data_IF_729184508410
#
_entry.id   IF_729184508410
#
_cell.length_a   1.000
_cell.length_b   1.000
_cell.length_c   1.000
_cell.angle_alpha   90.00
_cell.angle_beta   90.00
_cell.angle_gamma   90.00
#
_symmetry.space_group_name_H-M   'P 1'
#
loop_
_entity.id
_entity.type
_entity.pdbx_description
1 polymer ?
#
# COMPACT_ATOMS: atom_id res chain seq x y z
N UNK A 1 -7.95 -19.37 -3.02
CA UNK A 1 -8.73 -17.95 -3.67
C UNK A 1 -8.97 -18.36 -5.06
N UNK A 2 -9.47 -17.84 -6.03
CA UNK A 2 -9.56 -16.84 -7.28
C UNK A 2 -8.88 -15.43 -7.13
N UNK A 3 -7.74 -15.81 -7.94
CA UNK A 3 -6.84 -14.05 -8.11
C UNK A 3 -7.71 -12.94 -8.35
N UNK A 4 -8.51 -12.21 -7.72
CA UNK A 4 -9.35 -11.46 -7.33
C UNK A 4 -8.84 -10.79 -6.83
N UNK A 5 -8.95 -9.23 -7.35
CA UNK A 5 -8.27 -7.22 -6.76
C UNK A 5 -9.23 -7.46 -5.67
N UNK A 6 -8.76 -7.57 -4.32
CA UNK A 6 -9.75 -6.81 -3.43
C UNK A 6 -9.73 -5.40 -3.30
N UNK A 7 -10.80 -4.99 -3.12
CA UNK A 7 -11.11 -3.19 -3.51
C UNK A 7 -11.53 -3.60 -2.06
N UNK A 8 -10.69 -2.10 -1.48
CA UNK A 8 -11.57 -1.49 -0.38
C UNK A 8 -11.50 0.31 -0.36
N UNK A 9 -12.53 0.70 0.01
CA UNK A 9 -12.61 1.81 0.04
C UNK A 9 -12.87 2.55 1.69
N UNK A 10 -12.19 3.70 2.33
CA UNK A 10 -12.60 4.09 3.33
C UNK A 10 -12.77 5.44 3.31
N UNK A 11 -13.23 6.14 4.52
CA UNK A 11 -14.20 7.69 4.29
C UNK A 11 -13.38 8.20 5.88
N UNK A 12 -12.21 9.01 5.47
CA UNK A 12 -12.16 9.60 6.86
C UNK A 12 -13.22 10.62 7.54
N UNK A 13 -13.48 10.70 8.58
CA UNK A 13 -14.26 11.51 8.97
C UNK A 13 -13.24 12.36 10.18
N UNK A 14 -11.99 12.78 10.05
CA UNK A 14 -11.10 13.51 10.80
C UNK A 14 -11.13 14.63 9.54
N UNK A 15 -10.29 15.56 10.56
CA UNK A 15 -9.89 16.58 9.84
C UNK A 15 -8.87 16.69 9.50
N UNK A 16 -8.30 17.02 8.42
CA UNK A 16 -6.96 17.28 8.09
C UNK A 16 -5.99 18.15 8.82
N UNK A 17 -6.65 19.32 9.45
CA UNK A 17 -6.36 20.14 10.69
C UNK A 17 -7.66 20.37 12.06
N UNK A 18 -6.56 20.42 12.78
CA UNK A 18 -7.65 20.88 13.69
C UNK A 18 -8.46 21.74 13.82
N UNK A 19 -9.77 22.19 13.76
CA UNK A 19 -10.51 23.51 13.64
C UNK A 19 -11.34 23.11 14.55
N UNK A 20 -11.07 23.17 15.37
CA UNK A 20 -12.00 23.37 17.07
C UNK A 20 -13.19 24.18 17.09
N UNK A 21 -13.76 24.65 15.89
CA UNK A 21 -15.03 25.35 16.01
C UNK A 21 -16.25 24.64 14.52
N UNK A 22 -15.69 24.06 13.90
CA UNK A 22 -16.69 23.52 12.36
C UNK A 22 -17.31 22.42 12.55
N UNK A 23 -18.14 22.09 12.56
CA UNK A 23 -19.10 21.52 12.06
C UNK A 23 -18.51 19.93 11.69
N UNK A 24 -19.18 18.69 12.07
CA UNK A 24 -18.15 17.53 11.58
C UNK A 24 -19.04 17.07 10.18
N UNK A 25 -18.18 16.47 9.17
CA UNK A 25 -18.42 16.30 8.00
C UNK A 25 -20.18 15.46 7.42
N UNK A 26 -21.32 15.66 8.34
CA UNK A 26 -22.17 14.72 8.33
C UNK A 26 -23.00 14.90 7.11
N UNK A 27 -22.96 15.67 6.33
CA UNK A 27 -23.60 15.54 4.30
C UNK A 27 -22.60 14.81 3.50
N UNK A 28 -21.17 15.31 3.88
CA UNK A 28 -19.90 14.76 2.85
C UNK A 28 -20.04 13.23 3.41
N UNK A 29 -20.40 12.93 4.72
CA UNK A 29 -20.40 11.38 5.46
C UNK A 29 -21.84 10.73 4.81
N UNK A 30 -22.50 11.64 4.72
CA UNK A 30 -23.95 11.13 3.80
C UNK A 30 -23.89 10.62 2.08
N UNK A 31 -23.07 11.61 1.62
CA UNK A 31 -23.35 11.47 0.29
C UNK A 31 -22.13 10.27 -0.06
N UNK A 32 -21.07 9.88 1.14
CA UNK A 32 -20.50 9.27 0.46
C UNK A 32 -20.74 7.95 1.05
N UNK A 33 -21.50 7.53 1.71
CA UNK A 33 -22.74 6.38 2.21
C UNK A 33 -23.50 5.76 0.75
N UNK A 34 -24.34 6.98 0.44
CA UNK A 34 -24.87 6.65 -0.50
C UNK A 34 -24.21 6.33 -1.74
N UNK A 35 -23.30 7.03 -2.41
CA UNK A 35 -22.55 6.63 -3.41
C UNK A 35 -21.84 5.21 -3.27
N UNK A 36 -21.07 4.72 -2.50
CA UNK A 36 -20.67 3.79 -1.99
C UNK A 36 -21.50 2.46 -2.30
N UNK A 37 -23.02 2.77 -0.84
CA UNK A 37 -23.88 1.99 -0.75
C UNK A 37 -24.45 1.75 -2.14
N UNK A 38 -24.92 2.69 -3.09
CA UNK A 38 -25.76 2.60 -4.42
C UNK A 38 -24.75 1.17 -5.30
N UNK A 39 -23.62 0.99 -4.95
CA UNK A 39 -22.91 -0.11 -5.47
C UNK A 39 -22.58 -1.46 -4.89
N UNK A 40 -23.40 -1.56 -3.49
CA UNK A 40 -22.89 -2.17 -2.55
C UNK A 40 -21.37 -2.36 -1.81
N UNK A 41 -20.94 -1.20 -2.27
CA UNK A 41 -19.27 -1.53 -2.12
C UNK A 41 -19.60 -0.95 0.01
N UNK A 42 -18.84 -1.54 0.53
CA UNK A 42 -19.24 -1.16 2.36
C UNK A 42 -17.60 -0.25 2.41
N UNK A 43 -18.55 0.59 3.33
CA UNK A 43 -17.40 1.81 3.56
C UNK A 43 -16.89 1.33 5.14
N UNK A 44 -15.39 1.87 5.13
CA UNK A 44 -14.52 1.88 5.91
C UNK A 44 -14.57 2.97 6.95
N UNK A 45 -15.21 3.53 7.76
CA UNK A 45 -14.99 4.76 7.89
C UNK A 45 -13.64 4.83 9.34
N UNK A 46 -12.97 5.85 8.75
CA UNK A 46 -11.63 6.22 9.74
C UNK A 46 -12.57 7.29 10.43
N UNK A 47 -11.94 7.27 11.95
CA UNK A 47 -12.78 8.39 12.97
C UNK A 47 -11.82 7.82 14.33
N UNK A 48 -12.29 8.97 15.39
CA UNK A 48 -12.32 8.92 16.72
C UNK A 48 -13.91 8.74 17.57
N UNK A 49 -13.34 8.52 19.11
CA UNK A 49 -14.58 8.81 19.55
C UNK A 49 -15.43 9.74 19.80
N UNK A 50 -14.67 11.00 19.19
CA UNK A 50 -15.62 12.31 19.51
C UNK A 50 -16.29 12.36 17.79
N UNK A 51 -15.63 12.30 17.09
CA UNK A 51 -16.11 12.05 15.68
C UNK A 51 -17.29 11.20 15.26
N UNK A 52 -16.99 9.92 15.98
CA UNK A 52 -18.50 8.82 16.23
C UNK A 52 -19.62 9.39 15.80
N UNK A 53 -19.89 10.25 16.92
CA UNK A 53 -20.94 10.65 17.88
C UNK A 53 -22.20 11.31 16.60
N UNK A 54 -21.98 11.94 15.41
CA UNK A 54 -22.52 12.68 14.78
C UNK A 54 -23.36 11.88 13.53
N UNK A 55 -22.70 11.21 13.39
CA UNK A 55 -22.08 10.01 11.58
C UNK A 55 -23.09 8.84 12.36
N UNK A 56 -23.33 8.66 13.83
CA UNK A 56 -23.73 7.23 14.29
C UNK A 56 -24.65 6.45 13.54
N UNK A 57 -25.87 6.98 12.76
CA UNK A 57 -26.77 6.11 12.68
C UNK A 57 -26.76 5.60 11.16
N UNK A 58 -26.35 6.70 10.61
CA UNK A 58 -25.37 6.75 8.82
C UNK A 58 -24.42 5.14 9.08
N UNK A 59 -23.41 5.11 9.64
CA UNK A 59 -22.54 3.98 10.19
C UNK A 59 -22.98 3.02 10.72
N UNK A 60 -24.32 2.61 11.39
CA UNK A 60 -24.75 1.60 11.66
C UNK A 60 -25.19 0.95 10.73
N UNK A 61 -26.59 1.76 10.15
CA UNK A 61 -27.38 1.36 8.83
C UNK A 61 -26.59 0.97 7.97
N UNK A 62 -25.27 1.58 7.35
CA UNK A 62 -23.66 0.96 6.78
C UNK A 62 -23.62 -0.41 7.39
N UNK A 63 -23.35 -0.61 8.50
CA UNK A 63 -22.77 -1.99 8.83
C UNK A 63 -23.90 -2.93 8.92
N UNK A 64 -25.34 -3.13 8.93
CA UNK A 64 -26.11 -4.14 8.98
C UNK A 64 -26.52 -4.17 7.75
N UNK A 65 -26.40 -3.10 7.09
CA UNK A 65 -27.05 -3.57 5.15
C UNK A 65 -25.58 -3.87 3.99
N UNK A 66 -24.93 -3.12 4.25
CA UNK A 66 -23.46 -3.08 3.00
C UNK A 66 -22.20 -4.03 4.14
N UNK A 67 -22.39 -4.32 5.36
CA UNK A 67 -21.02 -4.20 6.04
C UNK A 67 -20.07 -3.05 6.27
N UNK A 68 -20.32 -2.13 6.60
CA UNK A 68 -19.27 -1.10 6.62
C UNK A 68 -18.50 -1.28 8.25
N UNK A 69 -17.67 -0.83 8.36
CA UNK A 69 -16.47 -0.69 9.45
C UNK A 69 -16.11 0.11 9.70
N UNK A 70 -15.43 0.01 10.83
CA UNK A 70 -14.25 1.42 11.58
C UNK A 70 -13.10 1.14 11.54
N UNK A 71 -11.85 2.11 11.21
CA UNK A 71 -10.69 2.45 12.38
C UNK A 71 -10.62 3.36 12.59
N UNK A 72 -10.11 3.29 13.98
CA UNK A 72 -9.84 4.07 15.34
C UNK A 72 -8.94 5.02 15.07
N UNK A 73 -9.07 6.11 14.46
CA UNK A 73 -7.47 6.66 14.62
C UNK A 73 -7.10 7.58 16.08
N UNK A 74 -5.86 7.03 16.08
CA UNK A 74 -5.08 7.54 16.87
C UNK A 74 -3.75 8.46 16.92
N UNK A 75 -4.21 9.36 17.40
CA UNK A 75 -2.83 10.35 17.78
C UNK A 75 -1.47 10.69 18.73
N UNK A 76 -1.13 9.68 18.55
CA UNK A 76 0.47 9.30 19.69
C UNK A 76 0.86 10.81 20.02
N UNK A 77 1.22 12.13 19.31
CA UNK A 77 1.69 13.04 20.06
C UNK A 77 0.82 13.74 21.01
N UNK A 78 -0.20 13.80 20.77
CA UNK A 78 -0.92 14.13 22.41
C UNK A 78 -0.35 13.83 23.26
N UNK A 79 0.17 12.56 23.28
CA UNK A 79 1.21 11.87 24.71
C UNK A 79 2.35 12.82 24.74
N UNK A 80 2.57 13.47 23.67
CA UNK A 80 4.15 14.56 23.76
C UNK A 80 3.10 15.91 24.48
N UNK A 81 2.64 16.37 23.83
CA UNK A 81 1.87 17.46 24.51
C UNK A 81 1.45 17.76 25.99
N UNK A 82 0.80 16.73 26.12
CA UNK A 82 0.21 16.42 27.79
C UNK A 82 1.67 16.50 28.77
N UNK A 83 2.40 15.84 28.25
CA UNK A 83 3.55 15.97 29.17
C UNK A 83 4.86 17.18 28.82
N UNK A 84 4.89 18.16 28.24
CA UNK A 84 4.75 18.88 27.81
C UNK A 84 6.19 19.46 27.53
N UNK A 85 7.01 18.24 27.27
CA UNK A 85 8.23 18.63 26.33
C UNK A 85 8.84 17.16 25.19
N UNK A 86 9.48 17.25 24.54
CA UNK A 86 9.74 16.37 22.98
C UNK A 86 11.21 15.57 23.72
N UNK A 87 10.37 14.20 23.63
CA UNK A 87 11.88 13.18 23.83
C UNK A 87 13.04 13.34 23.62
N UNK A 88 14.30 13.48 24.12
CA UNK A 88 15.40 13.32 24.20
C UNK A 88 16.05 12.81 23.77
N UNK A 89 15.46 11.63 23.20
CA UNK A 89 16.02 9.92 22.88
C UNK A 89 14.81 9.32 22.15
N UNK A 90 14.96 8.50 21.05
CA UNK A 90 13.96 7.17 20.78
C UNK A 90 13.98 6.35 21.91
N UNK A 91 14.84 6.07 22.69
CA UNK A 91 14.49 5.02 23.92
C UNK A 91 13.78 5.69 24.96
N UNK A 92 14.02 6.97 25.54
CA UNK A 92 12.65 7.56 26.56
C UNK A 92 11.60 7.61 25.27
N UNK A 93 11.27 7.92 24.12
CA UNK A 93 10.04 8.13 23.40
C UNK A 93 9.25 6.26 23.42
N UNK A 94 9.94 5.46 23.50
CA UNK A 94 9.95 4.27 23.33
C UNK A 94 9.08 3.71 24.79
N UNK A 95 9.97 4.57 25.60
CA UNK A 95 9.15 4.22 27.04
C UNK A 95 8.09 4.90 27.72
N UNK A 96 7.69 6.39 27.19
CA UNK A 96 6.69 7.27 26.97
C UNK A 96 5.54 6.31 26.46
N UNK A 97 5.86 6.38 25.42
CA UNK A 97 4.10 5.35 24.35
C UNK A 97 3.80 4.31 24.81
N UNK A 98 5.37 2.93 25.79
CA UNK A 98 4.89 2.19 26.41
C UNK A 98 3.60 2.00 27.32
N UNK A 99 3.67 3.36 28.38
CA UNK A 99 3.33 3.66 29.18
C UNK A 99 1.88 4.38 29.19
N UNK A 100 1.83 5.07 28.13
CA UNK A 100 0.71 6.18 27.83
C UNK A 100 -0.07 5.19 26.75
N UNK A 101 0.30 4.85 25.73
CA UNK A 101 -0.26 4.75 24.90
C UNK A 101 -1.58 3.20 24.57
N UNK A 102 -0.91 2.73 25.42
CA UNK A 102 -2.33 1.46 26.00
C UNK A 102 -3.20 1.81 26.19
N UNK A 103 -2.96 2.90 27.32
CA UNK A 103 -4.56 3.53 27.81
C UNK A 103 -5.40 4.74 27.19
N UNK A 104 -4.19 5.38 25.96
CA UNK A 104 -5.13 5.72 25.11
C UNK A 104 -5.69 5.46 23.91
N UNK A 105 -5.34 4.03 23.33
CA UNK A 105 -5.77 3.34 22.66
C UNK A 105 -7.45 2.99 23.68
N UNK A 106 -6.90 1.85 24.82
CA UNK A 106 -8.72 1.43 25.53
C UNK A 106 -9.74 2.30 25.52
N UNK A 107 -8.71 3.72 26.03
CA UNK A 107 -10.04 4.68 26.13
C UNK A 107 -10.67 4.59 24.70
N UNK A 108 -10.19 4.89 23.49
CA UNK A 108 -10.74 5.54 22.48
C UNK A 108 -11.37 4.57 22.12
N UNK A 109 -11.23 2.92 21.73
CA UNK A 109 -11.58 1.91 21.66
C UNK A 109 -12.95 2.01 22.25
N UNK A 110 -13.14 2.07 23.72
CA UNK A 110 -14.67 2.36 24.54
C UNK A 110 -15.06 3.53 24.41
N UNK A 111 -14.68 4.76 24.07
CA UNK A 111 -15.71 5.94 23.17
C UNK A 111 -15.91 5.39 21.84
N UNK A 112 -15.78 4.96 20.86
CA UNK A 112 -16.38 4.42 19.93
C UNK A 112 -17.19 2.96 20.08
N UNK A 113 -17.02 2.30 21.18
CA UNK A 113 -17.65 0.93 21.21
C UNK A 113 -19.18 0.93 22.06
N UNK A 114 -18.94 2.47 22.94
CA UNK A 114 -20.20 2.96 23.76
C UNK A 114 -20.97 3.45 22.24
N UNK A 115 -20.85 4.11 21.60
CA UNK A 115 -21.64 4.35 20.28
C UNK A 115 -21.75 3.46 19.66
N UNK A 116 -20.85 2.44 19.06
CA UNK A 116 -21.27 1.61 17.83
C UNK A 116 -20.67 0.21 18.59
N UNK A 117 -21.43 -0.20 19.50
CA UNK A 117 -21.40 -1.32 20.05
C UNK A 117 -21.31 -3.03 19.33
N UNK A 118 -21.57 -2.50 18.30
CA UNK A 118 -21.02 -4.00 17.26
C UNK A 118 -19.24 -3.75 16.90
N UNK A 119 -18.99 -3.05 17.34
CA UNK A 119 -17.39 -2.86 16.87
C UNK A 119 -16.16 -3.07 18.11
N UNK A 120 -15.71 -3.59 17.60
CA UNK A 120 -14.52 -4.60 18.58
C UNK A 120 -13.24 -3.73 17.99
N UNK A 121 -13.25 -2.64 17.14
CA UNK A 121 -12.04 -1.32 17.80
C UNK A 121 -10.80 -1.93 17.39
N UNK A 122 -10.37 -3.09 16.97
CA UNK A 122 -8.77 -3.73 16.57
C UNK A 122 -8.44 -3.71 15.66
N UNK A 123 -8.78 -2.56 14.69
CA UNK A 123 -8.37 -1.53 13.50
C UNK A 123 -7.53 -0.12 14.07
N UNK A 124 -6.27 0.44 14.04
CA UNK A 124 -6.14 1.08 14.50
C UNK A 124 -5.55 2.19 13.12
N UNK A 125 -5.76 3.23 13.05
CA UNK A 125 -5.12 4.18 12.00
C UNK A 125 -4.07 4.93 12.96
N UNK A 126 -2.87 5.50 12.32
CA UNK A 126 -2.16 5.93 12.96
C UNK A 126 -0.69 7.09 11.74
N UNK A 127 -0.90 8.14 11.77
CA UNK A 127 0.02 9.00 11.24
C UNK A 127 1.21 9.17 11.81
N UNK A 128 1.61 8.63 13.33
CA UNK A 128 3.00 8.38 13.49
C UNK A 128 2.91 6.92 13.77
N UNK A 129 4.27 6.18 13.21
CA UNK A 129 4.41 4.98 13.57
C UNK A 129 5.84 4.52 14.15
N UNK A 130 6.37 3.55 14.97
CA UNK A 130 7.04 3.00 15.42
C UNK A 130 6.88 1.87 16.00
N UNK A 131 8.15 1.05 15.65
CA UNK A 131 8.49 -0.25 17.10
C UNK A 131 7.16 -0.56 18.01
N UNK A 132 7.53 0.49 18.55
CA UNK A 132 6.67 0.42 20.07
C UNK A 132 5.05 0.46 19.66
N UNK A 133 4.75 0.97 18.42
CA UNK A 133 2.67 1.25 18.29
C UNK A 133 2.70 -0.20 17.94
N UNK A 134 3.67 -0.81 17.40
CA UNK A 134 3.33 -2.35 16.65
C UNK A 134 3.37 -3.07 17.79
N UNK A 135 4.39 -2.77 18.68
CA UNK A 135 4.43 -3.71 19.96
C UNK A 135 3.14 -3.78 20.56
N UNK A 136 2.95 -3.15 20.93
CA UNK A 136 1.73 -2.16 21.80
C UNK A 136 0.50 -2.60 21.30
N UNK A 137 0.04 -2.61 19.96
CA UNK A 137 -0.62 -2.83 19.06
C UNK A 137 -1.05 -4.54 19.26
N UNK A 138 -0.21 -5.60 19.16
CA UNK A 138 0.24 -6.80 19.35
C UNK A 138 -0.61 -7.36 20.72
N UNK A 139 -0.12 -6.51 21.52
CA UNK A 139 0.24 -7.12 22.91
C UNK A 139 -1.38 -6.85 23.34
N UNK A 140 -1.90 -5.61 22.57
CA UNK A 140 -3.88 -5.38 22.72
C UNK A 140 -4.64 -5.89 22.42
N UNK A 141 -3.75 -7.04 21.20
CA UNK A 141 -5.01 -8.22 20.31
C UNK A 141 -5.65 -7.10 19.12
N UNK A 142 -4.77 -6.18 18.85
CA UNK A 142 -5.03 -5.63 17.53
C UNK A 142 -4.41 -6.16 16.20
N UNK A 143 -5.81 -6.06 15.30
CA UNK A 143 -5.43 -7.04 14.20
C UNK A 143 -4.49 -5.96 12.60
N UNK A 144 -4.98 -5.00 12.75
CA UNK A 144 -3.77 -4.08 11.98
C UNK A 144 -3.69 -2.55 12.07
N UNK A 145 -2.74 -1.71 11.42
CA UNK A 145 -2.38 -0.23 11.57
C UNK A 145 -2.14 0.08 10.48
N UNK A 146 -3.23 0.55 10.12
CA UNK A 146 -3.90 1.45 8.87
C UNK A 146 -2.70 2.84 8.76
N UNK A 147 -2.69 3.23 7.53
CA UNK A 147 -2.23 4.35 6.80
C UNK A 147 -0.70 4.43 6.33
N UNK A 148 0.39 3.11 6.33
CA UNK A 148 1.45 3.32 5.86
C UNK A 148 1.53 4.25 3.93
N UNK A 149 2.42 4.71 3.98
CA UNK A 149 2.82 5.41 2.57
C UNK A 149 3.80 4.96 2.15
N UNK A 150 3.58 4.46 1.22
CA UNK A 150 5.20 3.71 0.41
C UNK A 150 5.88 5.41 -0.36
N UNK A 151 7.08 5.11 -0.39
CA UNK A 151 8.13 6.30 -0.48
C UNK A 151 7.81 8.19 0.39
N UNK A 152 7.02 7.95 1.10
CA UNK A 152 7.11 9.13 1.97
C UNK A 152 8.33 9.36 2.87
N UNK A 153 9.23 10.77 2.52
CA UNK A 153 10.05 10.58 3.27
C UNK A 153 10.27 11.09 4.48
N UNK A 154 8.48 11.44 4.99
CA UNK A 154 8.25 12.07 6.46
C UNK A 154 7.82 11.03 7.12
N UNK A 155 7.42 9.72 6.84
CA UNK A 155 6.95 8.93 7.39
C UNK A 155 7.29 7.81 7.15
N UNK A 156 7.06 6.97 6.27
CA UNK A 156 6.97 5.27 6.31
C UNK A 156 7.97 4.85 5.12
N UNK A 157 8.57 5.36 4.35
CA UNK A 157 9.28 5.33 3.59
C UNK A 157 10.26 4.20 3.74
N UNK A 158 10.49 2.84 2.70
CA UNK A 158 11.01 1.93 2.97
C UNK A 158 9.85 0.65 3.01
N UNK A 159 8.67 1.16 3.40
CA UNK A 159 7.42 -0.10 3.66
C UNK A 159 7.65 -0.61 2.45
N UNK A 160 6.33 -2.03 2.40
CA UNK A 160 6.17 -2.17 0.94
C UNK A 160 4.92 -1.61 0.87
N UNK A 161 4.11 -1.56 -0.69
CA UNK A 161 2.76 -1.21 -0.52
C UNK A 161 1.91 -2.38 -0.36
N UNK A 162 0.74 -1.93 -0.60
CA UNK A 162 -0.58 -3.33 -0.33
C UNK A 162 -0.30 -3.76 1.24
N UNK A 163 -0.78 -4.99 1.28
CA UNK A 163 -0.92 -5.46 2.79
C UNK A 163 0.64 -6.21 3.19
N UNK A 164 0.78 -5.74 4.68
CA UNK A 164 2.39 -7.08 4.79
C UNK A 164 2.23 -7.04 6.00
N UNK A 165 2.92 -8.24 6.67
CA UNK A 165 2.95 -8.36 8.56
C UNK A 165 3.94 -7.28 9.24
N UNK A 166 3.60 -6.31 9.81
CA UNK A 166 4.54 -5.30 10.61
C UNK A 166 5.27 -5.37 11.03
N UNK A 167 6.41 -5.57 11.03
CA UNK A 167 7.35 -6.01 12.12
C UNK A 167 7.63 -5.44 13.53
N UNK A 168 7.93 -5.82 14.49
CA UNK A 168 8.14 -5.61 16.21
C UNK A 168 9.49 -4.96 16.14
N UNK A 169 10.31 -5.18 15.49
CA UNK A 169 11.80 -5.08 15.67
C UNK A 169 11.88 -3.30 14.56
N UNK A 170 11.37 -3.41 13.28
CA UNK A 170 11.32 -2.23 12.41
C UNK A 170 9.94 -1.79 12.16
N UNK A 171 9.29 -0.70 12.30
CA UNK A 171 7.70 -0.45 11.99
C UNK A 171 7.40 -0.50 9.99
N UNK A 172 8.54 -0.05 9.82
CA UNK A 172 8.25 -0.08 8.53
C UNK A 172 8.62 -1.09 7.50
N UNK A 173 8.96 -2.24 8.04
CA UNK A 173 9.32 -3.52 7.15
C UNK A 173 8.52 -4.60 7.35
N UNK A 174 8.55 -5.61 6.50
CA UNK A 174 7.49 -6.82 6.66
C UNK A 174 8.25 -7.89 8.19
N UNK A 175 7.76 -8.47 8.63
CA UNK A 175 7.83 -9.25 10.07
C UNK A 175 8.92 -10.39 9.41
N UNK A 176 9.91 -10.45 9.73
CA UNK A 176 10.67 -11.99 9.59
C UNK A 176 10.34 -13.04 10.27
N UNK A 177 8.83 -12.88 11.23
CA UNK A 177 8.73 -14.11 12.01
C UNK A 177 7.18 -13.69 12.01
N UNK A 178 6.25 -15.00 12.21
CA UNK A 178 4.79 -14.30 12.40
C UNK A 178 4.47 -13.32 13.23
N UNK A 179 3.51 -12.82 12.72
CA UNK A 179 3.30 -11.16 13.39
C UNK A 179 1.96 -11.55 13.18
N UNK A 180 1.10 -10.63 14.01
CA UNK A 180 -0.50 -10.58 14.25
C UNK A 180 -1.04 -9.04 13.86
N UNK A 181 0.21 -8.79 13.45
CA UNK A 181 -0.30 -7.17 12.89
C UNK A 181 0.07 -6.67 11.63
N UNK A 182 -1.51 -7.16 10.48
CA UNK A 182 -1.53 -6.04 9.22
C UNK A 182 -1.29 -4.64 9.00
N UNK A 183 -0.16 -4.64 8.39
CA UNK A 183 -0.15 -3.29 8.09
C UNK A 183 -0.86 -2.72 6.88
N UNK A 184 -1.26 -1.98 6.78
CA UNK A 184 -2.06 -1.50 5.64
C UNK A 184 -2.13 0.07 4.74
N UNK A 185 -1.82 -0.07 3.61
CA UNK A 185 -1.03 1.07 3.03
C UNK A 185 -2.30 2.01 2.85
N UNK A 186 -2.07 3.24 2.78
CA UNK A 186 -3.25 4.65 3.35
C UNK A 186 -4.31 4.37 1.99
N UNK A 187 -3.18 4.58 0.91
CA UNK A 187 -4.18 4.46 -0.53
C UNK A 187 -3.19 3.68 -1.71
N UNK A 188 -3.66 3.11 -3.04
CA UNK A 188 -2.90 2.66 -3.62
C UNK A 188 -2.46 3.75 -4.71
N UNK A 189 -1.28 3.06 -5.59
CA UNK A 189 -0.09 4.59 -5.89
C UNK A 189 0.06 3.86 -7.73
N UNK A 190 -0.06 5.26 -8.08
CA UNK A 190 1.03 4.53 -9.45
C UNK A 190 2.63 3.94 -9.24
N UNK A 191 3.07 2.83 -8.72
CA UNK A 191 4.16 2.59 -8.53
C UNK A 191 5.06 3.23 -9.77
N UNK A 192 5.02 3.25 -10.63
CA UNK A 192 6.06 3.73 -11.75
C UNK A 192 5.96 5.16 -11.48
N UNK A 193 5.08 5.82 -11.77
CA UNK A 193 5.36 7.37 -11.10
C UNK A 193 5.55 7.93 -10.22
N UNK A 194 5.50 7.30 -8.97
CA UNK A 194 6.03 7.17 -7.56
C UNK A 194 7.38 7.26 -7.80
N UNK A 195 7.91 6.27 -8.04
CA UNK A 195 9.18 6.06 -8.00
C UNK A 195 10.14 6.81 -8.65
N UNK A 196 9.62 7.34 -10.03
CA UNK A 196 10.21 8.19 -10.86
C UNK A 196 10.14 9.80 -9.63
N UNK A 197 9.31 9.72 -9.47
CA UNK A 197 9.24 11.40 -9.26
C UNK A 197 9.02 11.37 -7.44
N UNK A 198 8.69 10.41 -7.16
CA UNK A 198 8.78 10.63 -4.85
C UNK A 198 7.52 11.44 -4.42
N UNK A 199 6.45 11.22 -5.26
CA UNK A 199 5.25 12.62 -5.31
C UNK A 199 4.15 10.69 -4.63
N UNK A 200 4.11 10.30 -3.68
CA UNK A 200 2.57 9.95 -3.15
C UNK A 200 1.63 10.36 -3.32
N UNK A 201 1.24 11.71 -2.91
CA UNK A 201 0.76 12.11 -2.52
C UNK A 201 -0.57 12.55 -4.03
N UNK A 202 0.43 12.77 -4.96
CA UNK A 202 -0.30 13.50 -6.60
C UNK A 202 -0.52 11.45 -7.19
N UNK A 203 0.41 10.85 -7.24
CA UNK A 203 0.37 9.61 -7.94
C UNK A 203 -0.61 9.00 -7.10
N UNK A 204 -1.43 9.14 -6.77
CA UNK A 204 -2.73 8.22 -5.67
C UNK A 204 -3.89 7.94 -6.90
N UNK A 205 -4.76 6.78 -5.79
CA UNK A 205 -5.86 6.86 -6.44
C UNK A 205 -7.20 7.61 -5.51
N UNK A 206 -6.33 8.57 -5.03
CA UNK A 206 -7.49 9.56 -4.00
C UNK A 206 -8.22 10.32 -5.16
N UNK A 207 -9.38 10.45 -4.72
CA UNK A 207 -9.79 10.98 -6.28
C UNK A 207 -9.74 13.10 -5.66
N UNK A 208 -9.63 13.33 -4.78
CA UNK A 208 -9.01 14.88 -4.41
C UNK A 208 -7.47 14.91 -5.08
N UNK A 209 -6.97 14.17 -4.78
CA UNK A 209 -5.33 14.11 -5.11
C UNK A 209 -5.21 13.86 -6.74
N UNK A 210 -6.11 13.42 -7.51
CA UNK A 210 -6.76 13.22 -8.62
C UNK A 210 -7.05 14.12 -9.49
N UNK A 211 -7.74 14.51 -8.29
CA UNK A 211 -8.80 15.99 -9.10
C UNK A 211 -7.74 17.45 -9.23
N UNK A 212 -7.07 17.41 -7.73
CA UNK A 212 -6.33 18.66 -7.93
C UNK A 212 -5.14 18.54 -9.10
N UNK A 213 -4.75 17.74 -8.75
CA UNK A 213 -3.36 17.06 -9.89
C UNK A 213 -3.74 17.79 -11.20
N UNK A 214 -4.75 17.61 -11.40
CA UNK A 214 -5.16 17.40 -12.95
C UNK A 214 -5.31 16.02 -13.60
N UNK A 215 -4.33 15.12 -13.06
CA UNK A 215 -4.65 13.71 -13.66
C UNK A 215 -5.85 13.47 -14.18
N UNK A 216 -7.09 14.06 -13.52
CA UNK A 216 -8.55 13.67 -14.18
C UNK A 216 -9.38 15.25 -13.85
N UNK A 217 -10.18 15.16 -14.53
CA UNK A 217 -11.46 15.86 -14.45
C UNK A 217 -12.70 15.63 -14.42
N UNK A 218 -13.78 16.44 -14.39
CA UNK A 218 -15.46 16.17 -15.10
C UNK A 218 -15.16 15.45 -16.24
N UNK A 219 -15.05 15.80 -17.34
CA UNK A 219 -14.85 15.14 -18.39
C UNK A 219 -13.77 13.70 -18.73
N UNK A 220 -13.07 13.69 -18.17
CA UNK A 220 -11.88 12.85 -18.33
C UNK A 220 -11.41 12.04 -17.06
N UNK A 221 -11.46 10.84 -17.10
CA UNK A 221 -11.00 9.91 -15.86
C UNK A 221 -10.30 8.78 -16.68
N UNK A 222 -9.49 9.06 -17.48
CA UNK A 222 -8.54 7.77 -18.47
C UNK A 222 -7.71 7.29 -17.41
N UNK A 223 -6.59 8.25 -16.82
CA UNK A 223 -5.95 7.81 -16.15
C UNK A 223 -6.37 7.27 -14.74
N UNK A 224 -7.00 7.87 -14.32
CA UNK A 224 -8.02 6.86 -12.97
C UNK A 224 -8.32 5.58 -13.42
N UNK A 225 -8.89 5.18 -14.65
CA UNK A 225 -9.02 3.58 -14.95
C UNK A 225 -7.83 2.70 -15.31
N UNK A 226 -6.89 3.59 -16.36
CA UNK A 226 -5.43 3.11 -16.44
C UNK A 226 -5.10 2.66 -15.21
N UNK A 227 -4.97 3.68 -14.47
CA UNK A 227 -3.91 2.78 -13.31
C UNK A 227 -4.79 2.29 -12.68
N UNK A 228 -6.72 1.82 -12.74
CA UNK A 228 -7.18 0.65 -12.32
C UNK A 228 -6.32 -0.51 -12.87
N UNK A 229 -6.58 -0.84 -14.15
CA UNK A 229 -6.28 -1.82 -15.14
C UNK A 229 -4.76 -2.22 -14.47
N UNK A 230 -3.80 -1.32 -14.32
CA UNK A 230 -3.08 -1.86 -13.95
C UNK A 230 -2.82 -2.77 -12.98
N UNK A 231 -3.18 -2.58 -11.61
CA UNK A 231 -3.78 -3.32 -10.62
C UNK A 231 -4.30 -4.60 -10.94
N UNK A 232 -5.70 -4.36 -12.01
CA UNK A 232 -6.38 -5.64 -12.15
C UNK A 232 -5.73 -6.55 -13.05
N UNK A 233 -5.22 -6.16 -13.90
CA UNK A 233 -3.69 -6.89 -14.51
C UNK A 233 -2.78 -7.77 -14.12
N UNK A 234 -2.47 -7.08 -12.84
CA UNK A 234 -1.56 -7.70 -11.94
C UNK A 234 -2.40 -8.76 -10.47
N UNK A 235 -3.37 -8.54 -10.39
CA UNK A 235 -3.64 -9.49 -9.45
C UNK A 235 -3.91 -11.13 -10.24
N UNK A 236 -3.72 -11.02 -11.32
CA UNK A 236 -3.59 -12.93 -11.91
C UNK A 236 -2.37 -13.06 -11.65
N UNK A 237 -1.27 -12.44 -10.92
CA UNK A 237 -0.22 -13.06 -10.52
C UNK A 237 -0.08 -12.81 -8.35
N UNK A 238 -1.36 -12.38 -8.11
CA UNK A 238 -0.91 -11.83 -6.69
C UNK A 238 -2.33 -13.07 -6.06
N UNK A 239 -1.28 -13.47 -5.15
CA UNK A 239 -2.33 -14.17 -4.25
C UNK A 239 -3.45 -13.46 -3.16
N UNK A 240 -3.04 -12.34 -3.19
CA UNK A 240 -3.62 -11.16 -2.63
C UNK A 240 -3.39 -10.05 -3.07
N UNK A 241 -4.05 -9.06 -3.71
CA UNK A 241 -3.20 -7.39 -4.00
C UNK A 241 -4.57 -6.79 -3.47
N UNK A 242 -4.26 -6.00 -2.44
CA UNK A 242 -5.42 -5.01 -2.07
C UNK A 242 -5.25 -3.61 -3.45
N UNK A 243 -6.63 -3.13 -3.47
CA UNK A 243 -7.20 -1.96 -3.99
C UNK A 243 -7.08 -0.63 -3.14
N UNK A 244 -6.68 -0.26 -2.22
CA UNK A 244 -7.07 1.08 -1.56
C UNK A 244 -7.52 2.04 -2.07
N UNK A 245 -8.24 2.62 -1.35
CA UNK A 245 -9.06 4.40 -2.01
C UNK A 245 -9.45 4.45 -0.91
N UNK A 246 -8.94 6.02 -0.55
CA UNK A 246 -9.36 6.88 0.74
C UNK A 246 -9.91 8.14 0.12
N UNK A 247 -11.27 8.48 0.53
CA UNK A 247 -11.41 10.08 0.93
C UNK A 247 -11.91 10.35 1.88
N UNK A 248 -12.08 11.97 2.10
CA UNK A 248 -12.35 12.62 3.17
C UNK A 248 -13.61 12.78 3.03
N UNK A 249 -14.67 12.79 4.14
CA UNK A 249 -16.02 13.04 3.79
C UNK A 249 -16.01 14.99 4.06
N UNK A 250 -15.07 15.83 5.01
CA UNK A 250 -14.67 16.76 4.41
C UNK A 250 -14.64 17.50 2.98
N UNK A 251 -14.01 16.74 1.82
CA UNK A 251 -13.44 17.02 1.06
C UNK A 251 -15.18 16.66 0.01
N UNK A 252 -15.95 16.36 0.60
CA UNK A 252 -17.58 16.39 0.16
C UNK A 252 -18.64 17.26 1.11
N UNK A 253 -18.34 18.21 1.70
CA UNK A 253 -18.81 18.96 2.75
C UNK A 253 -19.14 20.59 1.66
N UNK A 254 -20.31 21.20 1.73
CA UNK A 254 -20.70 22.02 0.94
C UNK A 254 -20.33 23.28 1.95
N UNK A 255 -20.74 22.84 3.17
CA UNK A 255 -21.19 24.54 4.02
C UNK A 255 -20.36 24.92 5.17
N UNK A 256 -19.24 23.92 5.42
CA UNK A 256 -18.10 24.11 6.35
C UNK A 256 -16.61 24.99 6.20
N UNK A 257 -16.15 25.07 4.88
CA UNK A 257 -14.68 24.58 4.89
C UNK A 257 -14.33 26.25 4.13
N UNK A 258 -14.74 26.71 3.22
CA UNK A 258 -14.51 27.98 1.75
C UNK A 258 -13.42 27.08 1.16
N UNK A 259 -13.09 25.98 1.46
CA UNK A 259 -12.31 25.15 0.13
C UNK A 259 -13.12 24.89 -0.92
N UNK A 260 -13.79 24.20 -1.02
CA UNK A 260 -14.40 23.65 -2.28
C UNK A 260 -16.37 24.02 -2.92
N UNK A 261 -16.55 24.54 -4.15
CA UNK A 261 -17.87 24.90 -4.29
C UNK A 261 -18.48 23.56 -5.03
N UNK A 262 -19.81 23.36 -5.29
CA UNK A 262 -20.70 22.67 -5.43
C UNK A 262 -20.10 21.86 -6.79
N UNK A 263 -19.18 22.59 -7.60
CA UNK A 263 -18.62 21.79 -9.01
C UNK A 263 -17.10 20.77 -8.82
N UNK A 264 -16.68 21.44 -7.59
CA UNK A 264 -15.71 20.45 -7.41
C UNK A 264 -16.52 18.91 -6.39
N UNK A 265 -17.58 18.88 -5.65
CA UNK A 265 -17.75 18.39 -5.03
C UNK A 265 -18.78 17.23 -5.96
N UNK A 266 -19.30 18.02 -7.03
CA UNK A 266 -19.74 16.88 -7.60
C UNK A 266 -18.59 16.02 -9.19
N UNK A 267 -17.66 16.84 -9.00
CA UNK A 267 -16.72 16.49 -9.54
C UNK A 267 -16.00 15.43 -9.06
N UNK A 268 -15.80 15.50 -7.67
CA UNK A 268 -15.32 14.12 -6.92
C UNK A 268 -16.02 12.74 -6.60
N UNK A 269 -17.10 13.71 -6.61
CA UNK A 269 -18.64 12.63 -6.61
C UNK A 269 -18.83 11.44 -7.78
N UNK A 270 -18.56 12.18 -9.14
CA UNK A 270 -18.44 11.32 -10.52
C UNK A 270 -17.29 10.89 -10.21
N UNK A 271 -16.36 10.84 -10.24
CA UNK A 271 -14.78 10.36 -10.23
C UNK A 271 -14.78 9.23 -9.61
N UNK A 272 -15.75 9.36 -8.03
CA UNK A 272 -16.06 8.14 -7.28
C UNK A 272 -16.79 7.34 -7.74
N UNK A 273 -17.90 7.91 -8.01
CA UNK A 273 -18.73 7.02 -8.75
C UNK A 273 -18.54 6.15 -9.79
N UNK A 274 -17.69 6.89 -10.69
CA UNK A 274 -16.86 6.07 -11.65
C UNK A 274 -15.88 4.60 -11.56
N UNK A 275 -15.28 5.11 -10.24
CA UNK A 275 -14.50 4.02 -9.67
C UNK A 275 -15.75 2.76 -8.77
N UNK A 276 -16.08 3.31 -8.19
CA UNK A 276 -17.68 2.05 -8.03
C UNK A 276 -17.90 1.29 -8.98
N UNK A 277 -18.55 1.87 -10.10
CA UNK A 277 -19.15 1.32 -10.92
C UNK A 277 -18.37 0.64 -12.09
N UNK A 278 -17.41 0.32 -12.09
CA UNK A 278 -16.25 -0.24 -12.28
C UNK A 278 -16.03 -1.58 -11.33
N UNK A 279 -15.56 -1.16 -10.09
CA UNK A 279 -15.96 -2.37 -9.08
C UNK A 279 -17.32 -3.18 -9.26
N UNK A 280 -18.30 -2.88 -9.22
CA UNK A 280 -19.54 -3.19 -9.53
C UNK A 280 -19.67 -4.36 -10.31
N UNK A 281 -19.48 -3.68 -11.75
CA UNK A 281 -19.49 -3.90 -13.06
C UNK A 281 -18.41 -5.35 -13.57
N UNK A 282 -17.31 -5.82 -12.68
CA UNK A 282 -16.28 -6.36 -12.82
C UNK A 282 -15.70 -7.81 -11.95
N UNK A 283 -16.29 -8.51 -12.83
CA UNK A 283 -16.12 -10.29 -11.68
C UNK A 283 -15.24 -10.48 -10.85
N UNK A 284 -14.10 -10.13 -11.81
CA UNK A 284 -12.85 -9.93 -10.66
C UNK A 284 -11.96 -9.41 -9.85
N UNK A 285 -13.12 -8.33 -9.43
CA UNK A 285 -13.08 -7.45 -8.25
C UNK A 285 -13.89 -8.16 -7.21
N UNK A 286 -13.56 -8.07 -5.94
CA UNK A 286 -14.68 -7.81 -4.64
C UNK A 286 -14.04 -6.89 -3.56
N UNK A 287 -15.43 -6.24 -3.78
CA UNK A 287 -15.32 -5.06 -2.65
C UNK A 287 -15.35 -5.66 -1.08
N UNK A 288 -14.40 -5.06 -0.11
CA UNK A 288 -14.57 -5.56 1.03
C UNK A 288 -14.16 -4.65 1.88
N UNK A 289 -14.85 -4.59 3.34
CA UNK A 289 -14.55 -3.87 4.41
C UNK A 289 -13.19 -4.46 4.68
N UNK A 290 -12.71 -3.39 5.40
CA UNK A 290 -10.87 -3.16 5.81
C UNK A 290 -10.63 -4.39 6.79
N UNK A 291 -11.67 -4.69 7.68
CA UNK A 291 -11.46 -6.08 8.50
C UNK A 291 -11.66 -7.07 7.75
N UNK A 292 -12.95 -7.10 7.08
CA UNK A 292 -12.78 -8.47 6.11
C UNK A 292 -10.99 -8.83 5.53
N UNK A 293 -11.16 -7.76 4.61
CA UNK A 293 -9.56 -7.51 3.83
C UNK A 293 -8.31 -8.57 4.79
N UNK A 294 -8.57 -8.23 5.90
CA UNK A 294 -7.15 -7.93 7.04
C UNK A 294 -7.66 -9.91 7.39
N UNK A 295 -8.75 -9.92 7.30
CA UNK A 295 -9.36 -11.43 7.99
C UNK A 295 -8.85 -12.47 6.88
N UNK A 296 -9.07 -12.12 5.89
CA UNK A 296 -9.57 -13.03 4.84
C UNK A 296 -7.27 -12.45 4.53
N UNK A 297 -6.72 -11.84 4.35
CA UNK A 297 -5.04 -12.28 4.67
C UNK A 297 -4.42 -12.50 5.91
N UNK A 298 -4.83 -12.35 6.81
CA UNK A 298 -4.27 -13.23 8.49
C UNK A 298 -4.67 -15.03 8.08
N UNK A 299 -5.96 -15.11 7.31
CA UNK A 299 -6.52 -16.71 7.39
C UNK A 299 -5.89 -17.06 6.76
N UNK A 300 -4.73 -16.70 5.11
CA UNK A 300 -4.21 -17.32 4.08
C UNK A 300 -2.77 -17.48 4.33
N UNK A 301 -1.86 -16.30 5.04
CA UNK A 301 -0.84 -16.34 5.43
C UNK A 301 -0.66 -16.31 6.51
N UNK A 302 0.78 -17.05 6.93
CA UNK A 302 1.87 -16.87 8.11
C UNK A 302 2.65 -15.78 8.46
N UNK A 303 3.53 -15.36 7.10
CA UNK A 303 4.07 -14.22 6.85
C UNK A 303 3.80 -13.21 5.72
N UNK A 304 4.26 -12.44 5.50
CA UNK A 304 4.17 -11.16 4.45
C UNK A 304 4.17 -12.11 2.77
N UNK A 305 3.38 -12.33 2.45
CA UNK A 305 2.97 -12.92 1.12
C UNK A 305 3.64 -12.15 -0.21
N UNK A 306 4.67 -12.80 -1.17
CA UNK A 306 5.09 -12.40 -2.06
C UNK A 306 4.02 -11.03 -3.02
N UNK A 307 4.16 -9.95 -3.53
CA UNK A 307 3.84 -9.02 -4.65
C UNK A 307 4.16 -8.86 -5.59
N UNK A 308 3.52 -8.95 -6.73
CA UNK A 308 4.59 -8.87 -8.15
C UNK A 308 3.60 -8.07 -9.02
N UNK A 309 4.17 -6.79 -8.98
CA UNK A 309 3.69 -5.85 -9.81
C UNK A 309 4.55 -5.12 -11.14
N UNK A 310 3.63 -5.33 -12.33
CA UNK A 310 4.46 -4.52 -13.31
C UNK A 310 3.32 -3.79 -13.93
N UNK A 311 4.08 -2.37 -14.21
CA UNK A 311 3.71 -1.16 -14.29
C UNK A 311 4.28 -0.36 -15.75
N UNK A 312 3.21 -0.26 -16.30
CA UNK A 312 3.75 0.71 -17.92
C UNK A 312 3.39 2.17 -17.68
N UNK A 313 4.07 3.07 -17.58
CA UNK A 313 3.55 4.85 -17.88
C UNK A 313 2.15 5.05 -18.25
N UNK A 314 1.27 4.73 -17.22
CA UNK A 314 -0.31 5.20 -17.77
C UNK A 314 -0.76 6.67 -17.80
N UNK A 315 0.81 7.61 -17.58
CA UNK A 315 0.52 9.11 -17.07
C UNK A 315 0.48 9.58 -18.65
N UNK A 316 -1.24 10.31 -19.17
CA UNK A 316 -1.20 11.24 -20.04
C UNK A 316 0.05 12.24 -20.07
N UNK A 317 -0.26 12.03 -22.01
CA UNK A 317 1.57 12.94 -22.26
C UNK A 317 0.67 14.37 -22.62
N UNK A 318 -0.26 14.82 -22.54
CA UNK A 318 -0.62 16.16 -22.54
C UNK A 318 -0.95 16.69 -21.40
N UNK A 319 -0.89 16.13 -20.09
CA UNK A 319 -1.64 16.96 -19.22
C UNK A 319 -0.47 17.17 -18.25
N UNK A 320 -0.28 18.83 -18.24
CA UNK A 320 0.23 19.56 -17.31
C UNK A 320 -0.21 19.28 -16.00
N UNK A 321 0.66 18.47 -15.14
CA UNK A 321 0.56 18.04 -13.99
C UNK A 321 0.89 19.33 -12.85
N UNK A 322 -0.36 19.05 -11.96
CA UNK A 322 0.34 19.94 -10.99
C UNK A 322 0.53 19.09 -9.66
N UNK A 323 2.02 19.14 -9.67
CA UNK A 323 2.66 19.13 -8.23
C UNK A 323 2.11 19.75 -7.07
N UNK A 324 1.57 19.46 -6.61
CA UNK A 324 1.06 19.36 -5.13
C UNK A 324 2.30 19.41 -4.26
N UNK A 325 3.31 20.24 -4.09
CA UNK A 325 5.02 20.29 -3.54
C UNK A 325 5.83 19.38 -4.19
N UNK A 326 6.80 19.88 -4.49
CA UNK A 326 8.36 19.64 -4.81
C UNK A 326 8.21 18.12 -4.44
N UNK A 327 9.24 17.75 -4.96
CA UNK A 327 9.92 17.52 -6.13
C UNK A 327 9.56 17.55 -7.59
N UNK A 328 9.61 17.99 -8.33
CA UNK A 328 9.69 18.21 -9.77
C UNK A 328 10.48 16.54 -10.63
N UNK A 329 9.88 16.31 -10.94
CA UNK A 329 10.04 14.64 -11.69
C UNK A 329 11.79 14.57 -12.81
N UNK A 330 12.74 14.23 -12.01
CA UNK A 330 13.87 13.66 -12.43
C UNK A 330 13.87 13.76 -14.22
N UNK A 331 13.37 13.18 -14.50
CA UNK A 331 12.41 12.68 -15.59
C UNK A 331 10.87 12.88 -16.37
N UNK A 332 10.99 13.28 -17.07
CA UNK A 332 9.37 13.82 -17.92
C UNK A 332 8.80 12.31 -18.41
N UNK A 333 7.52 11.77 -17.84
CA UNK A 333 7.07 10.51 -18.69
C UNK A 333 7.14 10.94 -20.04
N UNK A 334 6.75 9.45 -20.82
CA UNK A 334 6.38 8.42 -19.93
C UNK A 334 7.23 7.52 -19.86
N UNK A 335 7.09 7.09 -18.67
CA UNK A 335 8.40 6.20 -17.97
C UNK A 335 8.47 5.11 -18.49
N UNK A 336 9.86 4.14 -18.31
CA UNK A 336 10.16 2.80 -18.81
C UNK A 336 8.96 2.04 -17.98
N UNK A 337 8.80 0.76 -18.72
CA UNK A 337 8.14 -0.40 -18.33
C UNK A 337 9.04 -1.02 -16.84
N UNK A 338 8.14 -0.67 -15.42
CA UNK A 338 9.16 -1.46 -14.46
C UNK A 338 8.00 -2.58 -13.96
N UNK A 339 9.17 -3.65 -13.06
CA UNK A 339 8.76 -4.53 -12.03
C UNK A 339 9.31 -4.33 -10.78
N UNK A 340 7.62 -4.20 -9.96
CA UNK A 340 8.29 -4.01 -8.87
C UNK A 340 7.79 -5.30 -8.12
N UNK A 341 8.59 -5.57 -7.19
CA UNK A 341 8.46 -7.09 -6.41
C UNK A 341 8.94 -6.49 -4.66
N UNK A 342 7.69 -7.94 -4.13
CA UNK A 342 8.12 -7.60 -2.44
C UNK A 342 8.01 -8.72 -1.74
N UNK A 343 8.75 -9.73 -1.02
CA UNK A 343 8.17 -10.67 0.00
C UNK A 343 8.60 -10.08 1.78
N UNK A 344 8.64 -11.10 2.20
CA UNK A 344 9.26 -10.49 3.93
C UNK A 344 10.35 -10.32 4.08
N UNK A 345 11.43 -10.66 2.80
CA UNK A 345 12.56 -10.33 3.28
C UNK A 345 13.16 -8.93 2.53
N UNK A 346 12.62 -8.78 1.11
CA UNK A 346 13.21 -7.99 0.43
C UNK A 346 11.90 -7.24 -0.44
N UNK A 347 12.48 -5.57 -1.05
CA UNK A 347 11.71 -5.69 -2.23
C UNK A 347 12.77 -5.14 -3.39
N UNK A 348 12.25 -5.33 -4.40
CA UNK A 348 13.30 -5.52 -5.59
C UNK A 348 12.72 -4.62 -6.50
N UNK A 349 13.68 -3.68 -7.41
CA UNK A 349 12.55 -2.86 -8.22
C UNK A 349 13.81 -3.93 -10.04
N UNK A 350 13.08 -3.62 -11.27
CA UNK A 350 13.20 -4.09 -12.25
C UNK A 350 13.21 -2.65 -13.41
N UNK A 351 14.38 -2.39 -14.01
CA UNK A 351 13.74 -1.93 -15.56
C UNK A 351 13.64 -2.32 -16.49
N UNK A 352 12.61 -2.45 -17.60
CA UNK A 352 12.83 -3.42 -18.79
C UNK A 352 14.12 -3.15 -19.33
N UNK A 353 14.60 -4.21 -19.74
CA UNK A 353 15.80 -4.31 -20.65
C UNK A 353 17.05 -4.81 -19.57
N UNK A 354 16.68 -4.67 -18.26
CA UNK A 354 17.71 -4.75 -17.12
C UNK A 354 17.03 -6.27 -16.54
N UNK A 355 18.67 -7.20 -16.32
CA UNK A 355 18.50 -8.59 -15.73
C UNK A 355 18.71 -8.42 -14.42
N UNK A 356 19.31 -7.10 -13.84
CA UNK A 356 19.27 -6.77 -12.37
C UNK A 356 18.56 -6.10 -11.63
N UNK A 357 18.55 -5.82 -10.81
CA UNK A 357 17.25 -4.79 -9.87
C UNK A 357 18.26 -3.57 -9.92
N UNK A 358 17.69 -2.62 -10.39
CA UNK A 358 17.99 -1.40 -10.29
C UNK A 358 18.10 -0.97 -8.64
N UNK A 359 17.00 -1.39 -8.11
CA UNK A 359 17.18 -1.14 -6.54
C UNK A 359 16.64 -2.27 -5.40
N UNK A 360 17.35 -2.51 -4.22
CA UNK A 360 17.50 -3.46 -3.65
C UNK A 360 17.11 -2.85 -2.30
N UNK A 361 15.90 -3.86 -1.51
CA UNK A 361 15.58 -2.78 -0.20
C UNK A 361 15.97 -4.85 0.64
N UNK A 362 17.37 -4.32 1.24
CA UNK A 362 17.39 -5.90 2.19
C UNK A 362 16.71 -5.59 3.42
N UNK A 363 15.25 -6.71 3.73
CA UNK A 363 14.72 -6.64 5.07
C UNK A 363 15.52 -7.29 5.72
N UNK A 364 15.92 -8.95 5.95
CA UNK A 364 16.33 -10.19 5.99
C UNK A 364 18.19 -9.55 6.76
N UNK A 365 18.91 -8.68 5.63
CA UNK A 365 20.26 -8.01 6.17
C UNK A 365 20.47 -6.83 6.07
N UNK A 366 19.49 -5.71 6.86
CA UNK A 366 19.45 -4.38 6.48
C UNK A 366 21.05 -4.12 6.10
N UNK A 367 21.61 -3.11 5.35
CA UNK A 367 22.99 -2.60 5.59
C UNK A 367 23.43 -1.44 6.67
N UNK A 368 24.43 -1.77 6.88
CA UNK A 368 25.03 -0.51 8.77
C UNK A 368 24.88 0.58 7.85
N UNK A 369 24.43 1.51 8.21
CA UNK A 369 23.80 2.60 8.23
C UNK A 369 23.15 3.00 7.13
N UNK A 370 22.11 2.20 6.62
CA UNK A 370 21.50 2.14 5.96
C UNK A 370 20.11 2.78 5.70
N UNK A 371 19.77 3.76 5.07
CA UNK A 371 18.17 4.93 4.92
C UNK A 371 17.42 3.95 4.50
N UNK A 372 16.49 3.58 4.89
CA UNK A 372 15.24 2.87 4.42
C UNK A 372 16.11 1.35 3.73
N UNK A 373 16.38 0.82 4.31
CA UNK A 373 17.43 -0.78 3.70
C UNK A 373 17.36 -0.73 2.23
N UNK A 374 17.93 0.31 1.66
CA UNK A 374 18.72 -0.07 0.52
C UNK A 374 20.07 0.10 0.57
N UNK A 375 20.33 -1.17 -0.22
CA UNK A 375 21.49 -1.61 -0.89
C UNK A 375 22.20 -0.32 -1.62
N UNK A 376 23.12 -0.18 -1.24
CA UNK A 376 24.38 1.02 -2.33
C UNK A 376 25.04 0.26 -3.38
N UNK A 377 25.77 -0.95 -3.23
CA UNK A 377 25.52 -1.88 -3.71
C UNK A 377 25.55 -3.10 -4.57
N UNK A 378 24.53 -3.29 -5.54
CA UNK A 378 23.83 -4.27 -5.75
C UNK A 378 25.03 -5.49 -6.75
N UNK A 379 24.86 -6.42 -6.81
CA UNK A 379 25.53 -7.34 -6.87
C UNK A 379 25.04 -7.26 -8.72
N UNK A 380 26.19 -7.33 -9.74
CA UNK A 380 25.85 -7.29 -11.05
C UNK A 380 26.55 -8.94 -11.84
N UNK A 381 25.91 -8.90 -12.61
CA UNK A 381 26.11 -10.65 -13.22
C UNK A 381 27.69 -10.31 -14.17
N UNK A 382 28.30 -11.40 -13.80
CA UNK A 382 29.71 -11.13 -14.20
C UNK A 382 29.75 -11.81 -15.37
N UNK A 383 28.98 -12.99 -15.69
CA UNK A 383 28.87 -13.99 -16.62
C UNK A 383 27.69 -14.70 -16.57
N UNK A 384 27.07 -14.48 -18.33
CA UNK A 384 25.52 -15.30 -18.36
C UNK A 384 25.82 -15.69 -19.80
N UNK A 385 25.62 -17.21 -19.44
CA UNK A 385 25.88 -18.51 -20.40
C UNK A 385 24.43 -19.04 -20.97
N UNK A 386 23.83 -19.01 -22.29
CA UNK A 386 22.56 -18.73 -22.78
C UNK A 386 23.34 -20.21 -23.22
N UNK A 387 22.60 -21.60 -23.04
CA UNK A 387 22.77 -22.65 -24.38
C UNK A 387 21.48 -23.49 -24.70
N UNK A 388 21.66 -24.72 -25.65
CA UNK A 388 20.71 -25.14 -25.85
C UNK A 388 20.92 -26.20 -26.44
N UNK A 389 20.10 -27.48 -25.40
CA UNK A 389 20.24 -29.17 -25.73
C UNK A 389 18.81 -29.40 -26.36
N UNK A 390 18.83 -29.64 -26.93
CA UNK A 390 18.00 -30.61 -28.02
C UNK A 390 16.01 -29.34 -27.81
N UNK A 391 15.63 -29.37 -26.68
CA UNK A 391 14.02 -28.84 -26.09
C UNK A 391 14.49 -27.93 -25.28
N UNK A 392 15.97 -28.34 -24.44
CA UNK A 392 15.88 -27.59 -23.36
C UNK A 392 16.68 -26.38 -23.70
N UNK A 393 16.63 -24.95 -23.19
CA UNK A 393 16.96 -23.95 -22.80
C UNK A 393 17.82 -24.18 -21.87
N UNK A 394 19.25 -23.78 -21.52
CA UNK A 394 19.70 -23.65 -20.29
C UNK A 394 20.43 -22.24 -20.04
N UNK A 395 19.91 -21.58 -18.91
CA UNK A 395 20.71 -20.85 -18.51
C UNK A 395 21.70 -20.05 -17.17
N UNK A 396 22.51 -20.04 -17.71
CA UNK A 396 23.58 -20.40 -16.65
C UNK A 396 23.97 -18.39 -15.95
N UNK A 397 23.89 -18.32 -14.68
CA UNK A 397 24.40 -17.15 -14.53
C UNK A 397 25.27 -17.16 -13.98
N UNK A 398 26.76 -16.15 -13.33
CA UNK A 398 27.39 -15.78 -12.37
C UNK A 398 27.00 -14.55 -12.51
N UNK A 399 27.36 -14.45 -10.63
CA UNK A 399 26.59 -13.29 -9.56
C UNK A 399 28.07 -13.48 -8.75
N UNK A 400 28.93 -12.37 -8.92
CA UNK A 400 29.57 -11.95 -7.35
C UNK A 400 28.94 -11.01 -6.44
N UNK A 401 28.62 -11.36 -5.33
CA UNK A 401 28.36 -10.88 -4.07
C UNK A 401 29.51 -10.93 -2.83
N UNK A 402 29.20 -9.44 -2.44
CA UNK A 402 29.89 -8.66 -1.28
C UNK A 402 29.88 -10.12 -0.22
N UNK A 403 28.62 -10.29 0.22
CA UNK A 403 27.92 -10.34 1.59
C UNK A 403 26.44 -11.33 1.14
N UNK A 404 26.00 -11.86 2.12
CA UNK A 404 24.73 -12.96 1.73
C UNK A 404 23.23 -11.93 1.63
N UNK A 405 22.78 -11.62 1.29
CA UNK A 405 21.44 -10.81 0.48
C UNK A 405 20.27 -12.03 -0.01
N UNK A 406 18.84 -11.63 0.41
CA UNK A 406 17.72 -11.72 -0.85
C UNK A 406 18.18 -10.54 -2.45
N UNK A 407 17.84 -11.46 -3.18
CA UNK A 407 18.25 -10.61 -4.54
C UNK A 407 17.22 -11.32 -5.49
N UNK A 408 16.97 -11.01 -6.86
CA UNK A 408 16.42 -11.78 -7.82
C UNK A 408 17.09 -10.83 -9.18
N UNK A 409 16.32 -11.92 -10.14
CA UNK A 409 16.91 -11.60 -11.51
C UNK A 409 15.44 -11.86 -12.40
N UNK A 410 15.35 -10.89 -13.12
CA UNK A 410 14.37 -10.88 -14.58
C UNK A 410 15.23 -11.66 -15.86
N UNK A 411 14.29 -11.98 -16.71
CA UNK A 411 14.69 -12.15 -18.12
C UNK A 411 12.94 -11.32 -18.82
N UNK A 412 13.45 -10.39 -19.24
CA UNK A 412 12.16 -9.29 -19.85
C UNK A 412 12.07 -10.47 -21.17
N UNK A 413 10.96 -10.08 -22.07
CA UNK A 413 10.45 -10.44 -23.21
C UNK A 413 8.97 -12.25 -22.88
N UNK A 414 8.19 -12.44 -23.98
CA UNK A 414 7.67 -13.59 -23.30
C UNK A 414 7.89 -14.96 -23.34
N UNK A 415 8.28 -15.79 -22.01
CA UNK A 415 8.67 -16.99 -22.12
C UNK A 415 7.62 -18.05 -21.93
N UNK A 416 6.52 -17.35 -21.90
CA UNK A 416 5.25 -18.59 -21.29
C UNK A 416 5.09 -19.04 -22.46
N UNK A 417 5.60 -19.32 -22.81
CA UNK A 417 5.95 -21.20 -24.08
C UNK A 417 6.44 -22.56 -23.41
N UNK A 418 7.34 -21.35 -22.78
CA UNK A 418 8.61 -22.56 -22.28
C UNK A 418 8.24 -23.00 -20.37
N UNK A 419 8.22 -24.39 -20.14
CA UNK A 419 7.73 -25.04 -18.68
C UNK A 419 9.21 -24.84 -18.23
N UNK A 420 9.47 -25.16 -16.42
CA UNK A 420 10.12 -25.09 -15.63
C UNK A 420 11.02 -26.66 -15.88
N UNK A 421 11.99 -27.02 -16.23
CA UNK A 421 12.38 -27.85 -15.99
C UNK A 421 13.42 -28.14 -14.66
N UNK A 422 13.95 -27.38 -13.91
CA UNK A 422 14.90 -27.30 -13.04
C UNK A 422 15.55 -26.03 -12.46
N UNK A 423 15.61 -26.02 -11.59
CA UNK A 423 16.23 -24.46 -11.25
C UNK A 423 17.02 -25.13 -9.85
N UNK A 424 18.09 -23.84 -9.90
CA UNK A 424 18.38 -23.21 -8.45
C UNK A 424 17.85 -22.52 -7.40
N UNK A 425 16.91 -21.19 -8.26
CA UNK A 425 16.39 -20.76 -7.60
C UNK A 425 15.60 -20.68 -6.52
N UNK A 426 15.02 -19.58 -5.57
CA UNK A 426 13.95 -20.09 -4.38
C UNK A 426 12.97 -20.27 -5.38
N UNK A 427 12.55 -19.17 -6.06
CA UNK A 427 11.15 -19.20 -6.65
C UNK A 427 11.65 -18.93 -8.44
N UNK A 428 10.73 -19.35 -9.23
CA UNK A 428 10.71 -18.66 -10.58
C UNK A 428 9.19 -18.65 -11.28
N UNK A 429 9.15 -17.81 -11.56
CA UNK A 429 7.59 -17.11 -12.06
C UNK A 429 7.33 -16.09 -13.40
N UNK A 430 6.78 -16.85 -14.17
CA UNK A 430 5.81 -16.12 -15.36
C UNK A 430 4.94 -15.11 -15.24
N UNK A 431 5.70 -13.72 -15.49
CA UNK A 431 4.87 -12.40 -15.28
C UNK A 431 3.95 -11.93 -16.54
N UNK A 432 3.40 -12.98 -17.02
CA UNK A 432 2.60 -12.47 -18.30
C UNK A 432 3.17 -13.07 -19.52
N UNK A 433 3.69 -12.20 -20.41
CA UNK A 433 4.37 -12.10 -21.58
C UNK A 433 5.47 -11.18 -21.41
N UNK A 434 5.95 -10.88 -20.39
CA UNK A 434 6.57 -9.42 -20.01
C UNK A 434 8.05 -9.97 -19.53
N UNK A 435 7.84 -10.70 -18.41
CA UNK A 435 9.00 -11.11 -17.83
C UNK A 435 9.42 -13.05 -17.27
N UNK A 436 9.77 -13.46 -17.22
CA UNK A 436 10.32 -14.40 -16.48
C UNK A 436 11.29 -13.97 -15.14
N UNK A 437 10.59 -14.29 -14.19
CA UNK A 437 11.19 -13.55 -12.77
C UNK A 437 11.66 -14.54 -12.25
N UNK A 438 12.73 -14.56 -10.99
CA UNK A 438 13.79 -15.23 -10.15
C UNK A 438 14.26 -15.01 -9.10
N UNK A 439 13.72 -15.57 -8.19
CA UNK A 439 13.78 -15.10 -6.59
C UNK A 439 15.40 -15.86 -6.17
N UNK A 440 15.95 -15.42 -5.85
CA UNK A 440 18.04 -15.61 -5.11
C UNK A 440 17.56 -15.44 -4.05
N UNK A 441 18.57 -16.27 -3.05
CA UNK A 441 19.34 -15.89 -2.10
C UNK A 441 20.81 -16.36 -2.39
N UNK A 442 21.47 -15.14 -2.42
CA UNK A 442 22.81 -14.79 -2.60
C UNK A 442 23.73 -15.37 -1.61
N UNK A 443 25.12 -15.96 -1.63
CA UNK A 443 25.99 -15.70 -0.60
C UNK A 443 26.68 -15.10 -1.00
N UNK A 444 28.12 -14.97 0.16
CA UNK A 444 29.34 -14.26 0.10
C UNK A 444 30.41 -15.19 -0.76
N UNK A 445 30.92 -14.25 -1.95
CA UNK A 445 31.33 -14.66 -3.28
C UNK A 445 30.71 -14.83 -4.11
N UNK A 446 31.31 -16.24 -5.42
CA UNK A 446 30.47 -16.35 -6.69
C UNK A 446 29.27 -17.47 -6.03
N UNK A 447 27.93 -16.61 -6.96
CA UNK A 447 27.01 -17.11 -6.90
C UNK A 447 27.04 -17.82 -8.06
N UNK A 448 26.21 -19.40 -8.67
CA UNK A 448 26.71 -19.75 -9.86
C UNK A 448 24.84 -20.01 -9.70
N UNK A 449 23.88 -19.33 -10.76
CA UNK A 449 22.48 -19.71 -11.12
C UNK A 449 22.35 -20.55 -12.04
N UNK A 450 21.37 -21.69 -11.98
CA UNK A 450 21.36 -22.55 -13.23
C UNK A 450 19.79 -22.01 -13.12
N UNK A 451 18.81 -22.28 -14.53
CA UNK A 451 18.12 -22.75 -15.04
C UNK A 451 17.75 -23.57 -16.28
N UNK A 452 16.75 -24.16 -15.81
CA UNK A 452 16.55 -25.23 -17.16
C UNK A 452 15.15 -24.76 -17.59
N UNK A 453 14.75 -24.79 -18.82
CA UNK A 453 13.35 -24.06 -19.67
C UNK A 453 13.21 -25.52 -20.11
N UNK A 454 12.12 -25.89 -20.81
CA UNK A 454 11.58 -26.83 -21.72
C UNK A 454 10.48 -26.39 -22.46
N UNK A 455 10.63 -26.53 -24.15
CA UNK A 455 9.39 -26.15 -24.82
C UNK A 455 7.89 -27.17 -24.43
#
# INVERSE_FOLDING_TARGET
MENKLTYIFLCSLLPTKPQHDKLKPAEGAKLISALAHKHSIPVTWILNGESVQEVKDIISYGHSEFGDDVVIMIDPSIIFDEIGFIPSSKAEETVILRQRLPELIISEQKKVKSVLSWSDGRIIGSNFKSSAVIQILDELDCMGLYGYRWEDETSDRGCPWSFFFASKDHYNIPSSSVSRIVAIERSSLDLNAVFHTNNPSVFSVNPKSLWLSGLCSDIDNSYAKMLFDEYLKNSQWNRFLAFVQELNAYDMEYASYDVYDRGTIAGLAKLTDSFFSEVESNQQIQAFSLSDAINLYKGSFDHTEACYMIFDSVIPQQIEINFFLPPEPKRKPPYPLMFFYYDSECHLVFREGQMTPVEVRNYAYPPFESRYYVERDIPTISRFYPSRDREKLIMEFEIESTKSMPYGLVIWDDHSMFNLVSSNARTVKWIGKNLLFMRLDLNDGLNRVEIILSI
#
